data_IF_090397470765
#
_entry.id   IF_090397470765
#
_cell.length_a   1.000
_cell.length_b   1.000
_cell.length_c   1.000
_cell.angle_alpha   90.00
_cell.angle_beta   90.00
_cell.angle_gamma   90.00
#
_symmetry.space_group_name_H-M   'P 1'
#
loop_
_entity.id
_entity.type
_entity.pdbx_description
1 polymer ?
#
# COMPACT_ATOMS: atom_id res chain seq x y z
N UNK A 1 -12.78 7.77 12.11
CA UNK A 1 -13.14 6.59 11.68
C UNK A 1 -11.74 5.55 11.88
N UNK A 2 -12.18 4.43 12.64
CA UNK A 2 -10.79 3.81 12.90
C UNK A 2 -10.65 2.76 11.37
N UNK A 3 -9.15 2.91 10.93
CA UNK A 3 -9.47 1.96 9.54
C UNK A 3 -8.88 0.66 9.75
N UNK A 4 -9.06 -0.72 9.20
CA UNK A 4 -9.02 -1.90 9.70
C UNK A 4 -7.92 -2.75 8.32
N UNK A 5 -6.99 -3.44 8.87
CA UNK A 5 -6.04 -3.98 7.60
C UNK A 5 -6.56 -5.54 7.13
N UNK A 6 -7.61 -5.87 8.08
CA UNK A 6 -7.88 -7.41 7.80
C UNK A 6 -9.68 -7.51 8.33
N UNK A 7 -10.22 -8.62 8.05
CA UNK A 7 -11.42 -8.72 8.44
C UNK A 7 -11.47 -9.27 10.03
N UNK A 8 -12.60 -9.34 10.73
CA UNK A 8 -12.44 -10.09 12.01
C UNK A 8 -12.08 -11.90 11.52
N UNK A 9 -11.44 -12.32 12.43
CA UNK A 9 -10.87 -14.06 12.23
C UNK A 9 -12.17 -14.22 12.61
N UNK A 10 -12.06 -15.45 11.60
CA UNK A 10 -13.30 -16.83 11.82
C UNK A 10 -13.05 -17.21 13.41
N UNK A 11 -15.11 -16.64 14.11
CA UNK A 11 -15.24 -17.03 14.83
C UNK A 11 -14.25 -16.13 16.36
N UNK A 12 -13.50 -14.99 15.99
CA UNK A 12 -13.25 -13.78 16.72
C UNK A 12 -14.01 -12.42 17.21
N UNK A 13 -13.69 -11.96 17.90
CA UNK A 13 -14.40 -10.67 18.41
C UNK A 13 -13.85 -9.71 17.49
N UNK A 14 -14.85 -8.45 17.67
CA UNK A 14 -13.73 -7.32 16.81
C UNK A 14 -12.64 -6.52 17.67
N UNK A 15 -12.56 -6.81 18.77
CA UNK A 15 -11.24 -6.73 19.39
C UNK A 15 -10.01 -7.43 18.84
N UNK A 16 -10.16 -8.34 18.35
CA UNK A 16 -8.94 -9.22 17.37
C UNK A 16 -8.94 -8.75 16.11
N UNK A 17 -9.61 -7.71 15.81
CA UNK A 17 -8.99 -7.52 14.37
C UNK A 17 -8.68 -6.32 14.50
N UNK A 18 -7.27 -6.51 13.21
CA UNK A 18 -6.01 -5.95 13.34
C UNK A 18 -6.49 -4.52 12.44
N UNK A 19 -5.81 -3.58 13.25
CA UNK A 19 -6.12 -2.10 13.17
C UNK A 19 -4.90 -1.44 11.55
N UNK A 20 -5.24 -0.66 10.85
CA UNK A 20 -4.44 -0.57 9.42
C UNK A 20 -2.98 -0.08 10.09
N UNK A 21 -3.34 0.85 10.91
CA UNK A 21 -2.15 1.25 12.12
C UNK A 21 -1.08 0.19 12.43
N UNK A 22 -1.57 -0.39 13.11
CA UNK A 22 -0.75 -1.76 13.70
C UNK A 22 -0.09 -2.48 12.80
N UNK A 23 -1.22 -2.54 11.35
CA UNK A 23 -0.45 -3.70 10.64
C UNK A 23 0.62 -3.25 9.87
N UNK A 24 0.83 -2.00 9.76
CA UNK A 24 1.59 -0.96 9.14
C UNK A 24 3.15 -0.88 9.89
N UNK A 25 2.76 -1.10 11.10
CA UNK A 25 3.62 -0.46 12.62
C UNK A 25 4.03 -1.98 12.34
N UNK A 26 3.73 -3.40 12.52
CA UNK A 26 4.19 -4.43 12.81
C UNK A 26 5.19 -4.96 11.31
N UNK A 27 4.43 -4.26 10.34
CA UNK A 27 5.56 -4.66 9.18
C UNK A 27 6.76 -3.38 9.14
N UNK A 28 6.87 -2.89 9.52
CA UNK A 28 7.85 -2.03 9.79
C UNK A 28 9.26 -2.62 10.96
N UNK A 29 8.22 -3.46 11.91
CA UNK A 29 9.30 -3.67 12.64
C UNK A 29 9.73 -5.18 12.33
N UNK A 30 8.88 -5.90 11.42
CA UNK A 30 9.54 -7.27 10.85
C UNK A 30 10.80 -7.10 9.96
N UNK A 31 10.55 -5.65 9.57
CA UNK A 31 11.50 -5.45 8.26
C UNK A 31 12.71 -5.13 8.90
N UNK A 32 12.88 -4.25 10.37
CA UNK A 32 13.91 -3.81 10.94
C UNK A 32 14.31 -5.04 11.72
N UNK A 33 13.71 -6.22 12.00
CA UNK A 33 14.24 -7.95 12.64
C UNK A 33 15.01 -8.06 11.86
N UNK A 34 14.13 -8.56 10.34
CA UNK A 34 15.02 -8.94 9.49
C UNK A 34 16.22 -8.10 9.26
N UNK A 35 16.76 -7.13 8.96
CA UNK A 35 17.85 -5.82 8.99
C UNK A 35 18.47 -6.03 10.20
N UNK A 36 18.49 -6.34 11.39
CA UNK A 36 19.22 -6.77 12.55
C UNK A 36 20.11 -7.96 11.92
N UNK A 37 19.45 -8.97 11.51
CA UNK A 37 20.09 -10.17 11.16
C UNK A 37 20.66 -10.01 9.65
N UNK A 38 20.31 -9.97 8.64
CA UNK A 38 20.63 -10.03 7.34
C UNK A 38 20.94 -8.52 6.76
N UNK A 39 21.11 -7.41 7.49
CA UNK A 39 21.09 -5.78 7.22
C UNK A 39 22.31 -5.76 6.50
N UNK A 40 23.43 -6.29 6.78
CA UNK A 40 25.02 -6.15 5.82
C UNK A 40 24.85 -6.89 4.51
N UNK A 41 23.94 -6.96 3.51
CA UNK A 41 23.57 -7.42 2.58
C UNK A 41 23.14 -6.36 1.81
N UNK A 42 22.63 -5.27 2.18
CA UNK A 42 22.19 -3.49 2.06
C UNK A 42 22.73 -2.90 2.42
N UNK A 43 22.48 -1.46 1.29
CA UNK A 43 22.92 -0.63 1.71
C UNK A 43 21.57 0.43 2.89
N UNK A 44 22.23 1.50 3.19
CA UNK A 44 21.62 2.13 4.56
C UNK A 44 20.50 2.94 3.54
N UNK A 45 20.62 2.96 2.07
CA UNK A 45 19.54 4.04 1.45
C UNK A 45 18.78 2.59 0.78
N UNK A 46 19.18 1.44 0.64
CA UNK A 46 18.07 0.08 0.24
C UNK A 46 17.06 -0.23 1.60
N UNK A 47 17.91 -0.35 2.96
CA UNK A 47 17.29 -0.67 4.22
C UNK A 47 15.74 0.64 4.30
N UNK A 48 16.34 1.95 3.99
CA UNK A 48 15.77 3.04 3.89
C UNK A 48 14.22 3.06 3.07
N UNK A 49 14.75 2.73 1.59
CA UNK A 49 13.07 2.13 0.40
C UNK A 49 12.38 1.64 1.17
N UNK A 50 13.14 0.32 1.95
CA UNK A 50 12.51 -0.88 2.14
C UNK A 50 11.14 -0.86 3.16
N UNK A 51 11.49 -0.16 4.16
CA UNK A 51 11.33 0.63 5.58
C UNK A 51 9.94 1.56 5.19
N UNK A 52 10.30 3.04 4.11
CA UNK A 52 9.21 3.27 3.28
C UNK A 52 8.47 2.54 3.02
N UNK A 53 8.65 1.44 1.58
CA UNK A 53 7.36 0.47 1.36
C UNK A 53 6.55 0.17 2.02
N UNK A 54 7.19 -0.44 3.48
CA UNK A 54 6.60 -1.00 4.66
C UNK A 54 5.67 -0.09 5.42
N UNK A 55 5.63 1.11 5.58
CA UNK A 55 5.03 2.53 6.16
C UNK A 55 3.86 2.17 5.34
N UNK A 56 3.92 2.07 3.57
CA UNK A 56 2.91 2.48 2.80
C UNK A 56 2.33 1.95 2.09
N UNK A 57 2.48 0.45 1.79
CA UNK A 57 2.41 -0.83 1.13
C UNK A 57 0.24 -1.13 1.70
N UNK A 58 -0.09 -0.51 2.48
CA UNK A 58 -1.43 -0.86 2.97
C UNK A 58 -2.08 0.23 2.54
N UNK A 59 -1.34 1.73 2.82
CA UNK A 59 -2.27 2.85 2.71
C UNK A 59 -3.76 2.98 2.16
N UNK A 60 -3.71 2.15 0.73
CA UNK A 60 -4.61 2.08 -0.18
C UNK A 60 -6.05 1.41 0.87
N UNK A 61 -6.07 0.64 1.50
CA UNK A 61 -6.99 0.02 2.17
C UNK A 61 -7.55 1.42 3.03
N UNK A 62 -7.50 1.98 3.52
CA UNK A 62 -8.15 3.33 4.35
C UNK A 62 -8.92 3.92 2.99
N UNK A 63 -9.49 3.50 1.97
CA UNK A 63 -10.34 3.98 1.46
C UNK A 63 -12.13 3.32 1.69
N UNK A 64 -12.82 3.82 1.72
CA UNK A 64 -14.41 3.32 2.08
C UNK A 64 -14.76 2.18 1.56
N UNK A 65 -14.47 1.78 0.34
CA UNK A 65 -14.88 0.98 -0.10
C UNK A 65 -13.88 -0.68 -0.24
N UNK A 66 -12.96 -0.38 0.13
CA UNK A 66 -12.24 -1.71 0.76
C UNK A 66 -12.54 -1.60 2.08
N UNK A 67 -12.85 -0.46 2.97
CA UNK A 67 -13.63 -0.67 4.67
C UNK A 67 -14.55 -1.20 4.56
N UNK A 68 -15.69 -0.50 3.56
CA UNK A 68 -16.92 -1.26 3.59
C UNK A 68 -17.19 -2.98 3.82
N UNK A 69 -16.07 -3.37 3.48
CA UNK A 69 -16.12 -4.86 3.38
C UNK A 69 -15.46 -5.84 4.51
N UNK A 70 -14.63 -4.87 5.16
CA UNK A 70 -14.23 -5.79 6.04
C UNK A 70 -14.79 -4.96 7.49
N UNK A 71 -15.25 -3.95 7.66
CA UNK A 71 -16.00 -3.50 8.78
C UNK A 71 -17.40 -3.65 8.54
N UNK A 72 -17.94 -4.46 9.71
CA UNK A 72 -19.47 -4.76 9.78
C UNK A 72 -19.84 -3.67 10.39
N UNK A 73 -19.63 -2.54 10.49
CA UNK A 73 -20.42 -1.23 10.63
C UNK A 73 -20.18 -0.39 9.74
N UNK A 74 -20.34 -0.88 8.71
CA UNK A 74 -20.17 0.28 7.53
C UNK A 74 -20.77 -0.65 6.61
N UNK A 75 -21.92 -0.34 5.94
CA UNK A 75 -22.70 -0.90 4.92
C UNK A 75 -21.83 -0.97 3.42
N UNK A 76 -22.25 -2.01 2.97
CA UNK A 76 -21.15 -3.05 2.08
C UNK A 76 -21.44 -2.07 0.69
N UNK A 77 -20.15 -0.91 0.24
CA UNK A 77 -20.52 -0.41 -0.94
C UNK A 77 -20.29 -1.33 -1.95
N UNK A 78 -21.24 -1.32 -2.98
CA UNK A 78 -21.12 -2.44 -4.37
C UNK A 78 -20.78 -1.79 -5.32
N UNK A 79 -19.20 -1.69 -5.39
CA UNK A 79 -18.79 -0.68 -6.72
C UNK A 79 -17.70 -1.56 -6.67
N UNK A 80 -16.94 -1.44 -7.80
CA UNK A 80 -15.80 -1.66 -8.77
C UNK A 80 -14.38 -1.15 -7.75
N UNK A 81 -14.16 -1.90 -6.79
CA UNK A 81 -13.00 -1.49 -6.27
C UNK A 81 -11.41 -1.38 -6.68
N UNK A 82 -10.74 -0.19 -6.54
CA UNK A 82 -9.57 0.30 -7.24
C UNK A 82 -8.33 -0.94 -6.01
N UNK A 83 -7.74 -1.19 -7.02
CA UNK A 83 -6.71 -2.32 -6.31
C UNK A 83 -5.68 -1.50 -5.31
N UNK A 84 -5.62 -1.86 -3.88
CA UNK A 84 -5.27 -0.84 -2.52
C UNK A 84 -3.65 -0.81 -2.86
N UNK A 85 -2.84 -1.52 -3.67
CA UNK A 85 -1.98 -1.50 -4.33
C UNK A 85 -1.46 -0.45 -5.02
N UNK A 86 -2.31 -0.35 -5.96
CA UNK A 86 -2.37 1.03 -6.64
C UNK A 86 -2.28 2.62 -5.79
N UNK A 87 -3.59 2.33 -5.16
CA UNK A 87 -4.19 3.74 -4.11
C UNK A 87 -3.12 3.68 -3.09
N UNK A 88 -2.15 2.20 -2.69
CA UNK A 88 -0.82 2.60 -1.63
C UNK A 88 -0.36 3.58 -2.31
N UNK A 89 0.37 3.29 -3.76
CA UNK A 89 1.66 3.33 -4.28
C UNK A 89 1.20 5.20 -4.54
N UNK A 90 -0.36 5.37 -4.94
CA UNK A 90 -0.37 6.77 -5.10
C UNK A 90 0.03 7.77 -3.85
N UNK A 91 -0.06 7.12 -2.68
CA UNK A 91 0.31 7.69 -1.59
C UNK A 91 1.30 8.74 -0.98
N UNK A 92 2.43 8.58 -1.93
CA UNK A 92 3.75 8.94 -1.85
C UNK A 92 3.91 9.35 -3.22
N UNK A 93 4.32 10.77 -3.25
CA UNK A 93 4.56 11.34 -4.56
C UNK A 93 6.19 11.58 -4.85
N UNK A 94 6.74 11.37 -5.72
CA UNK A 94 7.89 11.54 -5.93
C UNK A 94 9.31 12.85 -5.18
N UNK A 95 8.57 13.76 -5.01
CA UNK A 95 9.15 14.53 -4.30
C UNK A 95 9.16 14.24 -2.71
N UNK A 96 7.61 13.90 -1.91
CA UNK A 96 8.02 13.20 -0.47
C UNK A 96 8.87 12.34 -0.41
N UNK A 97 8.94 11.23 -1.62
CA UNK A 97 9.82 9.97 -1.10
C UNK A 97 11.77 10.66 -1.40
N UNK A 98 11.71 11.66 -2.47
CA UNK A 98 13.34 12.53 -1.92
C UNK A 98 13.57 13.02 -0.84
N UNK A 99 12.30 13.93 -0.35
CA UNK A 99 12.43 14.39 1.49
C UNK A 99 12.46 13.21 2.18
N UNK A 100 12.27 12.01 1.90
CA UNK A 100 12.28 11.10 2.96
C UNK A 100 13.70 10.88 2.91
N UNK A 101 13.99 10.09 1.44
CA UNK A 101 15.34 9.79 1.13
C UNK A 101 16.31 10.45 0.40
N UNK A 102 16.97 11.90 0.73
CA UNK A 102 17.66 12.90 -0.26
C UNK A 102 18.32 11.96 -0.81
N UNK A 103 19.13 10.86 -0.86
CA UNK A 103 20.31 10.55 -1.58
C UNK A 103 19.73 9.38 -2.57
N UNK A 104 18.19 9.45 -2.59
CA UNK A 104 17.40 8.51 -3.54
C UNK A 104 17.43 8.94 -5.22
N UNK A 105 16.92 8.51 -6.43
CA UNK A 105 17.10 8.59 -7.65
C UNK A 105 15.60 8.31 -7.77
N UNK A 106 15.48 8.55 -9.40
CA UNK A 106 14.11 8.33 -10.10
C UNK A 106 14.29 6.59 -9.92
N UNK A 107 15.55 6.04 -10.24
CA UNK A 107 15.17 4.69 -10.82
C UNK A 107 15.08 3.68 -9.31
N UNK A 108 15.31 4.57 -7.91
CA UNK A 108 15.17 4.07 -6.25
C UNK A 108 13.49 4.14 -6.22
N UNK A 109 13.29 5.43 -6.89
CA UNK A 109 11.61 6.15 -6.67
C UNK A 109 10.74 5.17 -7.33
N UNK A 110 11.15 4.47 -8.41
CA UNK A 110 10.27 3.35 -9.21
C UNK A 110 10.33 1.83 -8.85
N UNK A 111 11.73 1.69 -8.20
CA UNK A 111 11.45 0.52 -7.35
C UNK A 111 10.66 0.37 -6.20
N UNK A 112 10.81 1.34 -5.50
CA UNK A 112 9.66 1.62 -4.21
C UNK A 112 8.42 1.75 -4.50
N UNK A 113 7.64 2.27 -6.06
CA UNK A 113 6.28 2.00 -6.28
C UNK A 113 6.20 0.91 -6.88
N UNK A 114 7.12 0.09 -7.56
CA UNK A 114 6.72 -1.22 -7.83
C UNK A 114 6.78 -2.25 -6.80
N UNK A 115 7.16 -1.82 -6.00
CA UNK A 115 7.42 -2.48 -4.72
C UNK A 115 5.62 -2.50 -3.80
N UNK A 116 6.02 -1.43 -3.44
CA UNK A 116 4.23 -0.65 -3.32
C UNK A 116 2.80 -1.35 -4.10
N UNK A 117 3.08 -1.04 -5.62
CA UNK A 117 1.79 -1.66 -5.71
C UNK A 117 1.80 -3.04 -6.09
N UNK A 118 3.05 -3.56 -6.32
CA UNK A 118 2.77 -5.14 -6.36
C UNK A 118 3.57 -5.90 -5.10
N UNK A 119 3.06 -5.38 -3.79
CA UNK A 119 3.21 -5.98 -2.75
C UNK A 119 2.54 -7.51 -2.72
N UNK A 120 1.03 -7.72 -3.25
CA UNK A 120 0.33 -9.14 -3.59
C UNK A 120 1.18 -9.52 -4.75
N UNK A 121 1.51 -10.57 -4.72
CA UNK A 121 2.28 -11.14 -6.13
C UNK A 121 0.54 -12.16 -6.18
N UNK A 122 0.06 -11.29 -6.85
CA UNK A 122 -1.77 -11.76 -7.41
C UNK A 122 -1.14 -11.24 -8.86
N UNK A 123 -1.75 -12.52 -9.77
CA UNK A 123 -1.67 -12.40 -11.43
C UNK A 123 -2.64 -11.66 -11.76
N UNK A 124 -3.13 -10.69 -10.75
CA UNK A 124 -4.88 -9.87 -11.00
C UNK A 124 -4.92 -9.58 -12.41
N UNK A 125 -5.33 -10.27 -13.84
CA UNK A 125 -5.22 -9.99 -14.73
C UNK A 125 -6.31 -8.94 -15.57
N UNK A 126 -6.56 -7.92 -14.64
CA UNK A 126 -7.75 -7.33 -14.76
C UNK A 126 -7.80 -6.07 -14.24
N UNK A 127 -6.48 -5.89 -13.06
CA UNK A 127 -6.40 -4.52 -12.22
C UNK A 127 -5.98 -3.46 -13.45
N UNK A 128 -4.72 -3.95 -14.12
CA UNK A 128 -4.75 -2.80 -15.08
C UNK A 128 -5.16 -2.54 -15.73
N UNK A 129 -6.58 -3.19 -16.32
CA UNK A 129 -7.66 -2.32 -16.54
C UNK A 129 -8.51 -1.75 -16.04
N UNK A 130 -8.63 -1.74 -14.92
CA UNK A 130 -9.52 -1.28 -13.99
C UNK A 130 -9.14 -0.12 -13.37
N UNK A 131 -7.55 0.11 -13.46
CA UNK A 131 -6.84 1.57 -13.28
C UNK A 131 -6.60 2.10 -14.57
N UNK A 132 -6.72 1.23 -15.66
CA UNK A 132 -6.46 2.35 -16.77
C UNK A 132 -7.76 2.84 -17.44
N UNK A 133 -9.14 2.62 -16.76
CA UNK A 133 -10.29 3.05 -17.03
C UNK A 133 -10.45 4.04 -16.19
N UNK A 134 -10.04 3.89 -14.76
CA UNK A 134 -10.16 4.60 -13.91
C UNK A 134 -9.59 6.30 -14.15
N UNK A 135 -8.16 5.48 -14.31
CA UNK A 135 -7.13 7.36 -15.14
C UNK A 135 -7.84 7.72 -16.47
N UNK A 136 -8.23 6.76 -17.20
CA UNK A 136 -9.18 7.83 -18.58
C UNK A 136 -10.62 8.22 -18.04
N UNK A 137 -11.25 7.86 -16.78
CA UNK A 137 -12.33 8.49 -16.54
C UNK A 137 -12.45 9.43 -15.50
N UNK A 138 -11.18 9.80 -14.99
CA UNK A 138 -11.07 10.62 -13.95
C UNK A 138 -9.88 11.87 -14.34
N UNK A 139 -8.70 11.10 -15.21
CA UNK A 139 -7.63 11.76 -15.03
C UNK A 139 -7.69 12.34 -17.08
N UNK A 140 -8.05 12.34 -17.67
CA UNK A 140 -8.31 12.73 -18.94
C UNK A 140 -8.79 13.71 -19.06
N UNK A 141 -7.85 15.11 -18.94
CA UNK A 141 -7.70 15.60 -20.30
C UNK A 141 -5.88 15.50 -20.68
N UNK A 142 -5.28 14.49 -20.20
CA UNK A 142 -3.94 14.73 -19.99
C UNK A 142 -2.98 13.69 -21.13
N UNK A 143 -3.63 12.40 -20.82
CA UNK A 143 -3.35 11.18 -21.61
C UNK A 143 -3.56 11.79 -22.74
N UNK A 144 -3.22 12.39 -23.82
CA UNK A 144 -3.31 12.07 -25.58
C UNK A 144 -2.38 10.93 -25.82
N UNK A 145 -3.14 10.43 -26.48
CA UNK A 145 -2.64 8.81 -27.23
C UNK A 145 -1.20 9.30 -28.38
#
# INVERSE_FOLDING_TARGET
>A
MEYFAKSVPNGGSKEEQVTLKQHLDDTVECAQDFFEKFGHYFTEKEKAIIIEACKVHDLGKANIVFQSKINKELHVIKTQEIPHGFLSAMTTSPEEFKNHIPEADNDDYKAFYTAVYHHHVREDKNGDDIILNFCKKYYNPYIRD
#
